data_IF_155592879736
#
_entry.id   IF_155592879736
#
_cell.length_a   1.000
_cell.length_b   1.000
_cell.length_c   1.000
_cell.angle_alpha   90.00
_cell.angle_beta   90.00
_cell.angle_gamma   90.00
#
_symmetry.space_group_name_H-M   'P 1'
#
loop_
_entity.id
_entity.type
_entity.pdbx_description
1 polymer ?
#
# COMPACT_ATOMS: atom_id res chain seq x y z
N UNK A 1 -51.93 70.27 -35.49
CA UNK A 1 -51.30 68.97 -35.14
C UNK A 1 -50.49 68.81 -33.99
N UNK A 2 -50.74 68.71 -32.74
CA UNK A 2 -49.81 68.70 -32.01
C UNK A 2 -49.17 67.10 -32.16
N UNK A 3 -47.79 67.36 -32.04
CA UNK A 3 -46.69 65.68 -31.97
C UNK A 3 -47.23 65.01 -30.36
N UNK A 4 -47.03 63.95 -29.94
CA UNK A 4 -47.22 63.52 -29.11
C UNK A 4 -45.57 63.36 -28.15
N UNK A 5 -46.06 63.98 -27.13
CA UNK A 5 -45.02 64.55 -26.03
C UNK A 5 -44.36 62.85 -25.53
N UNK A 6 -43.30 62.26 -25.71
CA UNK A 6 -43.15 61.21 -25.24
C UNK A 6 -42.65 61.66 -23.44
N UNK A 7 -43.81 60.99 -22.94
CA UNK A 7 -43.18 61.08 -21.47
C UNK A 7 -42.03 60.28 -20.75
N UNK A 8 -40.95 60.88 -20.66
CA UNK A 8 -39.89 60.34 -19.95
C UNK A 8 -40.54 59.32 -18.79
N UNK A 9 -40.63 57.89 -19.02
CA UNK A 9 -40.50 57.15 -17.89
C UNK A 9 -39.10 56.94 -17.28
N UNK A 10 -39.41 57.17 -16.07
CA UNK A 10 -38.16 56.91 -14.97
C UNK A 10 -37.58 55.70 -15.17
N UNK A 11 -36.25 55.45 -14.88
CA UNK A 11 -35.50 54.22 -15.32
C UNK A 11 -36.01 53.48 -13.77
N UNK A 12 -36.69 52.05 -13.81
CA UNK A 12 -36.64 51.43 -12.91
C UNK A 12 -35.36 50.69 -12.88
N UNK A 13 -34.83 50.63 -11.60
CA UNK A 13 -33.84 50.14 -11.16
C UNK A 13 -33.71 48.66 -11.13
N UNK A 14 -34.58 48.02 -11.84
CA UNK A 14 -34.49 46.28 -11.83
C UNK A 14 -35.08 46.03 -13.34
N UNK A 15 -33.91 46.12 -14.32
CA UNK A 15 -33.33 45.24 -14.74
C UNK A 15 -32.78 43.87 -14.27
N UNK A 16 -33.13 43.21 -13.82
CA UNK A 16 -32.42 41.92 -13.39
C UNK A 16 -32.06 41.57 -14.86
N UNK A 17 -30.77 41.57 -15.16
CA UNK A 17 -30.25 41.41 -16.69
C UNK A 17 -29.27 39.97 -15.59
N UNK A 18 -29.64 38.87 -15.64
CA UNK A 18 -29.02 37.56 -15.03
C UNK A 18 -27.15 37.50 -15.78
N UNK A 19 -26.32 38.31 -14.79
CA UNK A 19 -25.13 38.04 -15.56
C UNK A 19 -24.24 36.81 -15.74
N UNK A 20 -24.78 36.12 -17.27
CA UNK A 20 -24.40 35.09 -17.79
C UNK A 20 -22.90 34.37 -17.16
N UNK A 21 -22.53 34.92 -16.27
CA UNK A 21 -20.81 34.75 -15.54
C UNK A 21 -20.70 34.10 -14.01
N UNK A 22 -22.45 34.02 -14.10
CA UNK A 22 -22.32 33.16 -12.25
C UNK A 22 -23.69 32.08 -12.84
N UNK A 23 -23.73 31.57 -13.61
CA UNK A 23 -24.98 30.96 -14.31
C UNK A 23 -24.37 29.14 -13.87
N UNK A 24 -25.23 28.37 -12.83
CA UNK A 24 -24.69 27.50 -12.76
C UNK A 24 -24.54 26.67 -13.95
N UNK A 25 -23.99 25.41 -14.33
CA UNK A 25 -24.07 24.60 -15.17
C UNK A 25 -24.93 23.36 -15.10
N UNK A 26 -25.30 23.31 -13.65
CA UNK A 26 -26.31 22.47 -13.00
C UNK A 26 -27.44 22.64 -13.03
N UNK A 27 -28.83 21.57 -13.63
CA UNK A 27 -30.17 21.97 -12.93
C UNK A 27 -29.78 22.16 -11.91
N UNK A 28 -31.04 23.04 -11.02
CA UNK A 28 -30.86 23.31 -9.74
C UNK A 28 -32.13 22.70 -9.67
N UNK A 29 -32.66 22.62 -10.21
CA UNK A 29 -34.50 22.04 -9.94
C UNK A 29 -34.83 20.16 -9.85
N UNK A 30 -33.22 19.77 -10.17
CA UNK A 30 -33.25 18.32 -10.53
C UNK A 30 -32.63 17.74 -9.49
N UNK A 31 -32.99 16.94 -8.56
CA UNK A 31 -31.81 16.08 -7.60
C UNK A 31 -30.76 15.09 -9.01
N UNK A 32 -28.98 15.26 -8.81
CA UNK A 32 -28.15 15.19 -9.35
C UNK A 32 -28.15 13.59 -9.04
N UNK A 33 -28.08 12.55 -9.70
CA UNK A 33 -27.50 10.97 -9.43
C UNK A 33 -26.76 10.75 -9.84
N UNK A 34 -25.79 9.60 -9.22
CA UNK A 34 -24.60 9.51 -9.25
C UNK A 34 -24.22 8.52 -10.29
N UNK A 35 -24.93 7.88 -11.20
CA UNK A 35 -25.20 6.67 -12.00
C UNK A 35 -26.19 6.98 -12.71
N UNK A 36 -26.05 7.15 -14.10
CA UNK A 36 -27.22 6.81 -15.21
C UNK A 36 -27.79 5.55 -15.76
N UNK A 37 -26.54 4.70 -15.45
CA UNK A 37 -26.33 3.64 -16.25
C UNK A 37 -26.60 2.42 -15.25
N UNK A 38 -26.76 1.41 -15.43
CA UNK A 38 -26.62 -0.11 -14.69
C UNK A 38 -24.63 -0.42 -14.42
N UNK A 39 -24.08 -0.07 -15.67
CA UNK A 39 -22.57 0.07 -15.65
C UNK A 39 -21.88 0.63 -14.71
N UNK A 40 -22.71 2.01 -14.82
CA UNK A 40 -21.92 3.28 -14.17
C UNK A 40 -22.06 3.11 -12.58
N UNK A 41 -22.99 2.50 -12.35
CA UNK A 41 -23.48 1.88 -10.84
C UNK A 41 -22.39 1.00 -10.38
N UNK A 42 -21.95 -0.27 -10.90
CA UNK A 42 -21.90 -1.38 -10.58
C UNK A 42 -20.04 -0.79 -10.82
N UNK A 43 -19.71 0.18 -11.31
CA UNK A 43 -17.99 0.63 -11.33
C UNK A 43 -17.86 1.47 -10.29
N UNK A 44 -19.31 2.26 -9.55
CA UNK A 44 -19.46 3.11 -8.66
C UNK A 44 -18.92 1.99 -7.38
N UNK A 45 -20.05 1.22 -7.31
CA UNK A 45 -20.12 0.19 -6.22
C UNK A 45 -18.62 -0.46 -6.02
N UNK A 46 -17.86 -1.05 -7.13
CA UNK A 46 -16.22 -1.03 -7.25
C UNK A 46 -15.37 -0.22 -6.28
N UNK A 47 -15.45 1.00 -7.09
CA UNK A 47 -14.91 2.40 -6.61
C UNK A 47 -15.07 2.28 -5.07
N UNK A 48 -16.42 2.15 -4.76
CA UNK A 48 -16.98 2.43 -3.60
C UNK A 48 -15.96 1.35 -2.10
N UNK A 49 -15.99 -0.05 -2.91
CA UNK A 49 -15.31 -0.94 -2.18
C UNK A 49 -14.04 -0.95 -1.88
N UNK A 50 -12.96 -0.19 -2.82
CA UNK A 50 -11.94 0.35 -2.76
C UNK A 50 -11.40 1.29 -1.89
N UNK A 51 -12.38 2.15 -1.91
CA UNK A 51 -12.49 3.26 -0.98
C UNK A 51 -12.64 2.64 0.31
N UNK A 52 -13.54 2.29 0.49
CA UNK A 52 -13.67 1.42 1.36
C UNK A 52 -12.35 0.53 2.22
N UNK A 53 -11.83 -0.13 1.72
CA UNK A 53 -10.63 -1.08 2.13
C UNK A 53 -9.69 -0.12 2.15
N UNK A 54 -9.54 1.17 1.90
CA UNK A 54 -8.41 1.75 1.61
C UNK A 54 -8.16 2.78 3.05
N UNK A 55 -9.52 2.83 3.72
CA UNK A 55 -9.84 3.29 5.00
C UNK A 55 -10.07 2.38 6.13
N UNK A 56 -10.27 1.48 5.58
CA UNK A 56 -10.36 0.64 6.92
C UNK A 56 -8.61 -0.03 7.33
N UNK A 57 -7.96 -0.19 6.37
CA UNK A 57 -6.51 -0.62 6.23
C UNK A 57 -6.08 0.41 7.13
N UNK A 58 -5.88 1.54 6.84
CA UNK A 58 -5.50 2.75 7.92
C UNK A 58 -6.12 2.93 9.40
N UNK A 59 -7.68 2.78 9.49
CA UNK A 59 -8.01 2.59 10.87
C UNK A 59 -7.36 1.66 11.23
N UNK A 60 -7.19 0.13 10.38
CA UNK A 60 -6.13 -1.09 11.42
C UNK A 60 -4.62 -0.79 11.53
N UNK A 61 -3.85 -0.13 11.02
CA UNK A 61 -2.72 0.67 10.60
C UNK A 61 -2.59 1.01 12.65
N UNK A 62 -3.49 2.58 12.32
CA UNK A 62 -3.90 3.51 13.73
C UNK A 62 -4.52 2.42 14.78
N UNK A 63 -4.66 1.35 15.00
CA UNK A 63 -5.60 0.54 16.07
C UNK A 63 -4.23 -0.47 16.35
N UNK A 64 -3.33 -0.83 15.60
CA UNK A 64 -2.50 -1.39 15.57
C UNK A 64 -1.61 -0.70 16.79
N UNK A 65 -1.02 0.26 16.10
CA UNK A 65 -0.09 1.43 16.66
C UNK A 65 -0.44 1.56 18.19
N UNK A 66 -2.10 1.47 18.30
CA UNK A 66 -2.29 1.73 20.10
C UNK A 66 -2.96 0.74 20.75
N UNK A 67 -1.93 -0.50 20.25
CA UNK A 67 -1.99 -1.50 21.06
C UNK A 67 -3.59 -2.42 21.38
N UNK A 68 -4.33 -1.29 20.32
CA UNK A 68 -6.06 -1.94 19.92
C UNK A 68 -6.36 -3.24 20.02
N UNK A 69 -5.16 -4.16 19.03
CA UNK A 69 -5.75 -5.10 18.35
C UNK A 69 -4.12 -6.16 18.30
N UNK A 70 -3.91 -7.87 18.41
CA UNK A 70 -3.59 -8.35 18.65
C UNK A 70 -2.41 -8.02 16.74
N UNK A 71 -1.42 -8.78 17.40
CA UNK A 71 -0.32 -9.04 16.10
C UNK A 71 -0.83 -10.03 14.90
N UNK A 72 -1.51 -11.04 15.50
CA UNK A 72 -2.14 -12.08 14.89
C UNK A 72 -2.88 -11.36 14.00
N UNK A 73 -4.27 -11.11 14.63
CA UNK A 73 -5.34 -10.87 14.25
C UNK A 73 -5.01 -9.57 13.36
N UNK A 74 -4.28 -8.59 13.52
CA UNK A 74 -3.76 -7.43 12.47
C UNK A 74 -3.25 -8.37 11.34
N UNK A 75 -2.36 -9.03 11.75
CA UNK A 75 -1.29 -9.70 10.61
C UNK A 75 -2.87 -10.28 9.22
N UNK A 76 -3.19 -11.11 10.03
CA UNK A 76 -4.54 -12.14 8.98
C UNK A 76 -5.37 -11.19 8.56
N UNK A 77 -6.04 -9.65 9.16
CA UNK A 77 -7.12 -8.68 8.52
C UNK A 77 -6.45 -7.86 7.72
N UNK A 78 -4.96 -7.49 7.80
CA UNK A 78 -4.28 -6.86 7.02
C UNK A 78 -4.21 -7.81 5.68
N UNK A 79 -3.56 -8.87 5.49
CA UNK A 79 -3.30 -9.63 4.29
C UNK A 79 -4.59 -9.81 3.96
N UNK A 80 -5.81 -9.95 4.53
CA UNK A 80 -6.86 -10.63 3.47
C UNK A 80 -7.54 -9.19 2.84
N UNK A 81 -7.54 -7.84 3.63
CA UNK A 81 -7.43 -6.50 2.76
C UNK A 81 -6.90 -6.20 1.76
N UNK A 82 -5.57 -6.80 1.78
CA UNK A 82 -4.57 -6.08 0.82
C UNK A 82 -5.05 -7.47 -0.67
N UNK A 83 -5.47 -8.42 -0.31
CA UNK A 83 -6.00 -9.30 -1.17
C UNK A 83 -7.07 -8.87 -2.03
N UNK A 84 -8.22 -8.67 -1.31
CA UNK A 84 -9.48 -7.62 -1.28
C UNK A 84 -9.17 -6.87 -2.19
N UNK A 85 -8.25 -5.73 -2.25
CA UNK A 85 -7.43 -4.46 -2.68
C UNK A 85 -7.46 -4.87 -4.24
N UNK A 86 -6.44 -5.87 -4.12
CA UNK A 86 -5.43 -6.37 -5.38
C UNK A 86 -6.37 -6.93 -6.05
N UNK A 87 -7.27 -7.78 -5.50
CA UNK A 87 -8.97 -8.08 -6.63
C UNK A 87 -9.84 -7.57 -7.62
N UNK A 88 -10.08 -6.69 -6.58
CA UNK A 88 -11.08 -5.27 -7.20
C UNK A 88 -9.94 -4.27 -7.98
N UNK A 89 -8.96 -4.14 -8.05
CA UNK A 89 -8.16 -3.51 -9.03
C UNK A 89 -7.77 -4.76 -9.95
N UNK A 90 -8.50 -5.93 -10.37
CA UNK A 90 -7.94 -6.69 -11.54
C UNK A 90 -9.01 -6.41 -12.54
N UNK A 91 -10.49 -6.03 -12.32
CA UNK A 91 -11.04 -5.51 -13.08
C UNK A 91 -10.18 -4.13 -13.74
N UNK A 92 -10.43 -4.71 -15.05
CA UNK A 92 -10.02 -3.46 -15.94
C UNK A 92 -10.40 -2.19 -16.21
N UNK A 93 -12.05 -2.04 -16.21
CA UNK A 93 -13.04 -0.77 -15.90
C UNK A 93 -12.70 -0.12 -14.65
N UNK A 94 -12.20 -0.81 -13.56
CA UNK A 94 -12.16 -0.53 -12.04
C UNK A 94 -10.26 0.19 -12.01
N UNK A 95 -9.58 -0.26 -12.78
CA UNK A 95 -8.12 -0.09 -13.00
C UNK A 95 -8.50 0.94 -14.01
N UNK A 96 -9.05 1.19 -14.73
CA UNK A 96 -8.58 2.74 -15.48
C UNK A 96 -9.12 3.55 -15.15
N UNK A 97 -10.38 3.43 -14.23
CA UNK A 97 -11.34 4.78 -13.42
C UNK A 97 -10.29 4.57 -12.19
N UNK A 98 -9.62 3.76 -11.58
CA UNK A 98 -8.52 4.35 -10.12
C UNK A 98 -7.64 5.16 -10.83
N UNK A 99 -6.77 4.57 -11.97
CA UNK A 99 -5.63 4.82 -12.41
C UNK A 99 -4.67 4.53 -11.04
N UNK A 100 -4.19 5.81 -10.63
CA UNK A 100 -3.07 5.33 -9.50
C UNK A 100 -3.44 6.00 -8.34
N UNK A 101 -3.07 5.51 -7.30
CA UNK A 101 -3.22 5.14 -5.51
C UNK A 101 -3.02 6.98 -5.44
N UNK A 102 -2.12 7.72 -5.67
CA UNK A 102 -2.15 9.21 -5.70
C UNK A 102 -2.93 10.11 -6.21
N UNK A 103 -3.25 9.62 -7.87
CA UNK A 103 -4.17 10.21 -8.45
C UNK A 103 -5.86 9.78 -7.85
N UNK A 104 -6.46 9.16 -7.44
CA UNK A 104 -7.43 8.73 -6.44
C UNK A 104 -7.65 9.26 -5.05
N UNK A 105 -6.62 9.51 -4.48
CA UNK A 105 -6.23 9.30 -2.92
C UNK A 105 -6.41 11.74 -3.16
N UNK A 106 -6.13 12.52 -4.55
CA UNK A 106 -5.78 13.43 -4.77
C UNK A 106 -8.05 13.77 -4.65
N UNK A 107 -8.24 12.76 -6.28
CA UNK A 107 -9.72 13.22 -6.82
C UNK A 107 -10.67 12.96 -5.28
N UNK A 108 -10.54 12.15 -4.01
CA UNK A 108 -11.12 11.71 -3.08
C UNK A 108 -11.03 12.08 -1.63
N UNK A 109 -10.19 13.29 -1.86
CA UNK A 109 -9.65 14.01 -0.69
C UNK A 109 -9.24 13.33 0.48
N UNK A 110 -8.50 11.94 0.17
CA UNK A 110 -8.50 10.75 1.04
C UNK A 110 -6.93 11.18 2.03
N UNK A 111 -7.03 11.34 2.94
CA UNK A 111 -5.45 11.63 4.15
C UNK A 111 -5.39 10.18 4.63
N UNK A 112 -5.24 9.34 4.32
CA UNK A 112 -4.23 8.08 4.36
C UNK A 112 -3.16 7.64 4.39
N UNK A 113 -2.10 8.28 5.63
CA UNK A 113 -0.44 8.35 5.04
C UNK A 113 -0.21 6.26 5.54
N UNK A 114 -0.55 5.97 6.32
CA UNK A 114 0.05 4.53 6.85
C UNK A 114 -0.70 3.65 5.68
N UNK A 115 -1.92 3.81 5.21
CA UNK A 115 -2.59 2.87 4.31
C UNK A 115 -1.41 2.90 3.12
N UNK A 116 -1.32 4.18 2.74
CA UNK A 116 0.04 4.59 1.67
C UNK A 116 0.81 3.84 1.93
N UNK A 117 1.75 3.49 2.60
CA UNK A 117 2.21 2.78 2.52
C UNK A 117 2.39 1.24 2.86
N UNK A 118 1.23 0.81 3.39
CA UNK A 118 0.79 -0.73 3.27
C UNK A 118 0.95 -1.29 1.90
N UNK A 119 0.17 -0.06 1.27
CA UNK A 119 -0.57 -0.55 -0.23
C UNK A 119 0.67 -0.45 -1.05
N UNK A 120 2.19 0.39 -0.70
CA UNK A 120 3.11 1.05 -1.54
C UNK A 120 3.47 -0.67 -1.22
N UNK A 121 3.73 -0.98 -0.52
CA UNK A 121 4.94 -2.35 0.17
C UNK A 121 3.83 -3.44 -0.63
N UNK A 122 2.66 -3.90 0.03
CA UNK A 122 1.69 -4.77 -0.19
C UNK A 122 1.93 -6.03 0.99
N UNK A 123 2.77 -6.18 1.80
CA UNK A 123 3.01 -7.30 2.86
C UNK A 123 2.34 -6.13 4.15
N UNK A 124 1.79 -6.85 5.22
CA UNK A 124 1.66 -6.32 7.18
C UNK A 124 2.78 -5.96 7.34
N UNK A 125 3.01 -5.24 8.46
CA UNK A 125 4.39 -4.19 8.54
C UNK A 125 4.49 -5.34 9.71
N UNK A 126 4.15 -6.03 10.40
CA UNK A 126 4.62 -7.05 11.61
C UNK A 126 5.56 -8.08 9.93
N UNK A 127 5.82 -8.35 9.02
CA UNK A 127 6.38 -8.95 8.02
C UNK A 127 7.90 -8.15 7.78
N UNK A 128 7.33 -6.60 7.38
CA UNK A 128 8.33 -5.52 7.21
C UNK A 128 9.23 -4.94 8.19
N UNK A 129 8.25 -4.75 9.31
CA UNK A 129 9.17 -5.00 10.31
C UNK A 129 8.86 -4.88 11.81
N UNK A 130 9.79 -5.96 12.37
CA UNK A 130 10.39 -5.51 13.86
C UNK A 130 11.23 -5.35 14.26
N UNK A 131 11.85 -4.54 14.90
CA UNK A 131 11.56 -2.94 15.75
C UNK A 131 12.11 -1.97 15.37
N UNK A 132 11.83 -1.04 14.56
CA UNK A 132 12.01 0.12 15.11
C UNK A 132 11.23 1.11 16.33
N UNK A 133 11.24 0.12 17.16
CA UNK A 133 10.79 0.83 18.88
C UNK A 133 10.94 1.79 19.07
N UNK A 134 10.86 3.27 18.74
CA UNK A 134 11.10 4.60 19.15
C UNK A 134 11.41 4.16 20.78
N UNK A 135 12.68 4.50 21.56
CA UNK A 135 12.57 3.83 22.98
C UNK A 135 12.24 5.07 23.44
N UNK A 136 10.34 4.48 24.21
CA UNK A 136 10.43 5.22 25.80
C UNK A 136 9.30 4.26 26.31
N UNK A 137 9.23 2.93 26.78
CA UNK A 137 8.10 2.74 28.37
C UNK A 137 9.34 1.67 28.84
N UNK A 138 9.95 2.26 29.91
CA UNK A 138 9.84 1.36 31.32
C UNK A 138 8.71 0.46 31.75
N UNK A 139 9.34 -1.19 31.31
CA UNK A 139 8.63 -1.98 32.08
C UNK A 139 9.50 -2.01 33.16
N UNK A 140 9.08 -2.68 34.36
CA UNK A 140 9.63 -2.83 36.13
C UNK A 140 10.37 -4.40 35.55
N UNK A 141 11.64 -4.55 35.86
CA UNK A 141 12.40 -5.32 36.49
C UNK A 141 11.73 -6.02 37.73
N UNK A 142 11.13 -7.58 37.56
CA UNK A 142 10.82 -8.19 38.98
C UNK A 142 11.45 -9.26 38.67
N UNK A 143 12.16 -9.19 39.63
CA UNK A 143 12.99 -10.00 40.18
C UNK A 143 12.95 -11.81 41.06
N UNK A 144 12.98 -13.17 39.80
CA UNK A 144 12.89 -14.18 40.12
C UNK A 144 13.40 -15.30 39.64
N UNK A 145 15.15 -15.35 40.66
CA UNK A 145 15.88 -16.35 40.33
C UNK A 145 15.25 -17.70 40.00
N UNK A 146 16.06 -18.37 38.54
CA UNK A 146 15.46 -19.75 38.47
C UNK A 146 16.80 -19.83 37.80
N UNK A 147 17.27 -21.30 38.43
CA UNK A 147 18.83 -21.37 37.83
C UNK A 147 18.38 -22.50 36.61
N UNK A 148 19.31 -22.44 35.25
CA UNK A 148 19.57 -23.33 34.40
C UNK A 148 19.23 -23.92 33.64
N UNK A 149 18.64 -24.05 32.10
CA UNK A 149 18.39 -24.67 30.99
C UNK A 149 19.24 -23.54 30.06
N UNK A 150 20.30 -24.21 29.21
CA UNK A 150 20.62 -23.85 27.96
C UNK A 150 19.74 -25.31 26.98
N UNK A 151 19.13 -24.75 26.27
CA UNK A 151 19.13 -25.36 25.04
C UNK A 151 17.08 -24.90 24.84
N UNK A 152 16.53 -24.17 23.50
CA UNK A 152 16.94 -24.91 22.47
C UNK A 152 16.84 -23.58 21.48
N UNK A 153 17.33 -22.27 21.75
CA UNK A 153 17.63 -21.37 20.62
C UNK A 153 18.39 -21.17 19.53
N UNK A 154 19.70 -22.00 19.42
CA UNK A 154 20.52 -22.31 18.33
C UNK A 154 19.98 -23.18 17.43
N UNK A 155 19.28 -23.88 17.21
CA UNK A 155 18.78 -24.59 16.53
C UNK A 155 17.69 -24.27 15.80
N UNK A 156 16.65 -23.84 16.21
CA UNK A 156 15.34 -22.71 15.77
C UNK A 156 16.49 -21.74 14.61
N UNK A 157 17.70 -20.78 15.04
CA UNK A 157 17.83 -20.10 14.60
C UNK A 157 18.66 -21.22 13.11
N UNK A 158 19.55 -21.95 13.87
CA UNK A 158 19.90 -23.25 12.72
C UNK A 158 19.66 -23.36 11.29
N UNK A 159 18.21 -23.81 11.69
CA UNK A 159 17.14 -24.38 10.71
C UNK A 159 16.20 -23.14 9.80
N UNK A 160 16.31 -21.94 10.64
CA UNK A 160 15.71 -20.72 9.93
C UNK A 160 16.95 -20.11 8.76
N UNK A 161 18.50 -19.81 9.77
CA UNK A 161 19.54 -19.71 8.24
C UNK A 161 19.41 -20.46 7.39
N UNK A 162 19.36 -22.22 7.37
CA UNK A 162 19.11 -22.92 6.37
C UNK A 162 18.17 -22.44 5.53
N UNK A 163 17.02 -22.30 6.10
CA UNK A 163 15.53 -22.01 5.48
C UNK A 163 15.96 -20.43 4.24
N UNK A 164 16.44 -19.85 5.33
CA UNK A 164 16.61 -18.21 4.72
C UNK A 164 17.86 -18.32 3.55
N UNK A 165 18.64 -18.89 3.54
CA UNK A 165 19.83 -19.55 2.53
C UNK A 165 18.93 -20.17 1.43
N UNK A 166 17.97 -20.85 1.25
CA UNK A 166 17.03 -21.91 0.75
C UNK A 166 16.60 -20.65 -0.47
N UNK A 167 15.99 -19.66 0.37
CA UNK A 167 15.24 -18.84 -0.45
C UNK A 167 15.73 -18.40 -1.07
N UNK A 168 17.32 -17.40 -0.49
CA UNK A 168 18.44 -17.18 -1.39
C UNK A 168 18.51 -17.59 -2.57
N UNK A 169 19.27 -18.96 -2.76
CA UNK A 169 19.41 -19.85 -3.79
C UNK A 169 18.12 -19.68 -4.63
N UNK A 170 16.89 -19.95 -4.23
CA UNK A 170 16.41 -19.89 -5.60
C UNK A 170 15.66 -18.59 -5.77
N UNK A 171 15.67 -17.49 -5.14
CA UNK A 171 15.68 -16.32 -5.79
C UNK A 171 16.87 -16.00 -6.49
N UNK A 172 18.33 -16.11 -6.64
CA UNK A 172 19.48 -16.15 -7.71
C UNK A 172 19.33 -17.22 -8.76
N UNK A 173 18.82 -18.64 -8.63
CA UNK A 173 18.47 -19.01 -9.62
C UNK A 173 17.67 -18.63 -10.58
N UNK A 174 16.34 -18.60 -10.05
CA UNK A 174 15.01 -17.73 -10.83
C UNK A 174 15.66 -16.38 -12.09
N UNK A 175 16.63 -15.30 -11.37
CA UNK A 175 17.43 -14.55 -11.75
C UNK A 175 17.99 -14.88 -13.31
N UNK A 176 18.88 -15.93 -12.47
CA UNK A 176 19.89 -16.69 -13.44
C UNK A 176 19.01 -17.24 -14.83
N UNK A 177 18.04 -17.42 -14.48
CA UNK A 177 17.21 -18.71 -15.59
C UNK A 177 16.22 -17.55 -16.05
N UNK A 178 16.72 -16.42 -15.69
CA UNK A 178 15.84 -15.18 -16.67
C UNK A 178 14.18 -15.53 -16.32
N UNK A 179 13.82 -15.75 -15.21
CA UNK A 179 12.45 -15.88 -15.01
C UNK A 179 12.34 -14.47 -14.30
N UNK A 180 12.09 -13.25 -15.09
CA UNK A 180 11.36 -12.06 -14.39
C UNK A 180 10.63 -11.70 -14.29
N UNK A 181 9.52 -12.91 -14.14
CA UNK A 181 7.99 -11.69 -14.76
C UNK A 181 7.45 -11.62 -12.79
N UNK A 182 6.93 -10.96 -12.84
CA UNK A 182 6.59 -10.43 -11.56
C UNK A 182 5.99 -11.34 -10.45
N UNK A 183 4.64 -12.26 -11.06
CA UNK A 183 4.37 -13.37 -10.82
C UNK A 183 4.84 -14.01 -9.61
N UNK A 184 5.86 -14.62 -10.43
CA UNK A 184 7.14 -15.75 -9.71
C UNK A 184 8.66 -14.95 -8.83
N UNK A 185 8.44 -13.62 -8.98
CA UNK A 185 9.69 -13.13 -8.64
C UNK A 185 9.34 -12.90 -7.35
N UNK A 186 7.89 -12.16 -7.37
CA UNK A 186 7.44 -11.41 -6.01
C UNK A 186 7.18 -12.59 -4.83
N UNK A 187 6.67 -13.81 -4.83
CA UNK A 187 6.48 -14.66 -3.95
C UNK A 187 7.88 -14.94 -3.38
N UNK A 188 8.83 -15.21 -4.30
CA UNK A 188 10.23 -15.55 -3.66
C UNK A 188 10.79 -14.29 -3.08
N UNK A 189 10.48 -13.44 -3.46
CA UNK A 189 11.29 -12.02 -2.59
C UNK A 189 10.13 -12.03 -1.03
N UNK A 190 9.38 -12.27 -1.65
CA UNK A 190 8.13 -12.35 -0.28
C UNK A 190 8.84 -13.26 0.71
N UNK A 191 9.56 -14.22 0.42
CA UNK A 191 9.53 -15.94 1.42
C UNK A 191 10.73 -15.51 1.64
N UNK A 192 12.02 -14.75 0.85
CA UNK A 192 13.16 -14.21 0.70
C UNK A 192 13.13 -13.46 2.34
N UNK A 193 12.41 -12.83 2.13
CA UNK A 193 12.35 -11.49 3.03
C UNK A 193 11.73 -11.56 4.79
N UNK A 194 10.86 -12.74 4.73
CA UNK A 194 10.36 -13.45 5.54
C UNK A 194 11.38 -14.40 6.14
N UNK A 195 11.69 -15.18 5.59
CA UNK A 195 12.85 -16.32 6.24
C UNK A 195 13.98 -15.09 6.35
N UNK A 196 15.18 -14.38 6.19
CA UNK A 196 15.57 -13.40 6.48
C UNK A 196 14.78 -13.06 7.93
N UNK A 197 13.66 -12.24 7.95
CA UNK A 197 13.44 -11.92 9.30
C UNK A 197 13.57 -12.53 10.58
N UNK A 198 12.99 -13.90 10.51
CA UNK A 198 13.33 -14.84 11.01
C UNK A 198 14.07 -15.61 11.93
N UNK A 199 15.46 -15.41 10.88
CA UNK A 199 16.64 -15.16 11.44
C UNK A 199 17.51 -14.03 12.00
N UNK A 200 17.50 -13.02 11.76
CA UNK A 200 17.68 -11.52 12.61
C UNK A 200 16.99 -10.56 12.74
N UNK A 201 16.71 -10.48 14.22
CA UNK A 201 15.65 -9.36 14.86
C UNK A 201 16.28 -8.20 14.61
N UNK A 202 17.63 -8.15 13.82
CA UNK A 202 18.68 -6.93 13.76
C UNK A 202 18.73 -6.33 12.64
N UNK A 203 18.19 -5.28 12.27
CA UNK A 203 18.17 -4.33 11.02
C UNK A 203 19.90 -4.26 10.40
N UNK A 204 20.19 -4.88 9.22
CA UNK A 204 21.60 -4.75 8.65
C UNK A 204 21.04 -4.06 7.55
N UNK A 205 22.07 -3.67 7.16
CA UNK A 205 22.21 -2.38 5.99
C UNK A 205 21.08 -2.11 4.82
N UNK A 206 21.44 -3.85 4.29
CA UNK A 206 20.56 -4.10 3.47
C UNK A 206 19.62 -4.80 3.27
N UNK A 207 18.41 -5.07 4.37
CA UNK A 207 17.16 -5.44 4.31
C UNK A 207 16.38 -4.50 3.74
N UNK A 208 17.24 -2.82 3.83
CA UNK A 208 15.81 -2.30 2.90
C UNK A 208 15.73 -1.90 1.34
N UNK A 209 16.68 -2.59 0.81
CA UNK A 209 16.93 -2.88 -0.31
C UNK A 209 16.01 -4.04 -0.84
N UNK A 210 15.45 -4.86 0.00
CA UNK A 210 14.87 -6.30 -0.63
C UNK A 210 13.44 -5.51 -0.59
N UNK A 211 13.24 -4.38 0.26
CA UNK A 211 12.10 -3.93 0.74
C UNK A 211 11.58 -3.30 -0.33
N UNK A 212 12.52 -2.18 -0.84
CA UNK A 212 12.86 -1.44 -2.25
C UNK A 212 12.28 -2.59 -3.52
N UNK A 213 12.79 -3.45 -3.81
CA UNK A 213 12.97 -4.29 -4.63
C UNK A 213 11.44 -4.62 -4.71
N UNK A 214 10.80 -5.26 -3.47
CA UNK A 214 9.53 -5.72 -3.48
C UNK A 214 8.19 -4.42 -4.06
N UNK A 215 8.85 -3.58 -3.45
CA UNK A 215 7.71 -2.16 -3.80
C UNK A 215 7.99 -1.89 -4.98
N UNK A 216 9.00 -2.41 -5.89
CA UNK A 216 9.32 -1.82 -7.44
C UNK A 216 8.11 -2.44 -7.86
N UNK A 217 8.61 -4.12 -7.39
CA UNK A 217 8.22 -5.35 -7.92
C UNK A 217 6.06 -4.89 -7.92
N UNK A 218 5.91 -4.67 -6.76
CA UNK A 218 4.19 -4.44 -6.70
C UNK A 218 3.91 -3.28 -7.34
N UNK A 219 4.93 -2.17 -7.79
CA UNK A 219 3.77 -0.93 -8.61
C UNK A 219 4.33 -1.40 -9.98
N UNK A 220 4.83 -2.28 -10.67
CA UNK A 220 5.00 -2.89 -11.87
C UNK A 220 3.37 -3.40 -12.24
N UNK A 221 2.93 -3.52 -13.57
CA UNK A 221 1.53 -4.20 -14.04
C UNK A 221 1.85 -6.10 -13.76
N UNK A 222 0.75 -6.66 -13.51
CA UNK A 222 0.93 -8.19 -13.20
C UNK A 222 1.48 -8.58 -14.04
N UNK A 223 1.37 -8.39 -15.09
CA UNK A 223 2.09 -9.17 -16.71
C UNK A 223 3.04 -8.65 -17.52
N UNK A 224 4.17 -7.56 -16.33
CA UNK A 224 5.30 -6.85 -16.41
C UNK A 224 6.81 -7.55 -16.09
N UNK A 225 7.65 -7.71 -17.08
CA UNK A 225 8.74 -8.07 -16.62
C UNK A 225 9.86 -7.42 -16.12
N UNK A 226 10.80 -7.54 -15.67
CA UNK A 226 12.03 -6.90 -15.05
C UNK A 226 12.77 -6.38 -15.94
N UNK A 227 13.05 -5.31 -16.75
CA UNK A 227 14.45 -5.45 -17.69
C UNK A 227 15.19 -6.07 -17.55
N UNK A 228 16.19 -6.48 -18.35
CA UNK A 228 17.35 -6.59 -18.08
C UNK A 228 18.61 -6.27 -17.31
N UNK A 229 18.32 -4.83 -17.57
CA UNK A 229 18.83 -3.73 -16.61
C UNK A 229 18.82 -3.85 -14.86
N UNK A 230 17.19 -3.74 -14.87
CA UNK A 230 16.81 -4.00 -13.55
C UNK A 230 16.94 -5.10 -13.03
N UNK A 231 17.10 -6.29 -13.91
CA UNK A 231 17.53 -7.55 -13.18
C UNK A 231 18.89 -7.72 -12.74
N UNK A 232 19.63 -7.15 -12.85
CA UNK A 232 21.39 -7.10 -12.95
C UNK A 232 21.35 -5.83 -11.65
N UNK A 233 20.60 -4.91 -11.90
CA UNK A 233 20.57 -4.31 -10.35
C UNK A 233 19.90 -5.08 -9.28
N UNK A 234 18.86 -5.88 -9.41
CA UNK A 234 18.17 -6.75 -8.03
C UNK A 234 19.49 -7.52 -8.42
N UNK A 235 20.13 -8.27 -8.64
CA UNK A 235 21.06 -9.31 -8.64
C UNK A 235 22.16 -8.54 -7.65
N UNK A 236 22.64 -7.74 -7.82
CA UNK A 236 23.66 -6.72 -7.21
C UNK A 236 23.24 -6.71 -5.68
N UNK A 237 21.88 -5.88 -5.63
CA UNK A 237 21.57 -5.32 -4.29
C UNK A 237 21.32 -7.00 -3.45
N UNK A 238 20.53 -8.28 -4.07
CA UNK A 238 20.51 -9.34 -3.50
C UNK A 238 21.97 -9.66 -3.06
N UNK A 239 22.60 -9.17 -3.69
CA UNK A 239 24.09 -10.00 -3.49
C UNK A 239 24.74 -9.07 -2.02
N UNK A 240 24.58 -7.82 -2.39
CA UNK A 240 24.79 -7.33 -1.21
C UNK A 240 23.70 -7.60 0.32
N UNK A 241 22.84 -7.69 -0.21
CA UNK A 241 21.87 -8.33 1.16
C UNK A 241 22.18 -9.72 1.89
N UNK A 242 22.66 -10.63 0.91
CA UNK A 242 23.18 -11.87 1.23
C UNK A 242 24.31 -11.50 1.91
N UNK A 243 25.27 -10.61 1.26
CA UNK A 243 26.74 -10.64 1.85
C UNK A 243 26.58 -9.89 3.63
N UNK A 244 25.73 -8.88 3.31
CA UNK A 244 25.42 -8.44 4.87
C UNK A 244 24.21 -9.51 5.63
N UNK A 245 23.66 -10.17 5.47
CA UNK A 245 23.14 -11.47 5.87
C UNK A 245 24.01 -12.46 6.83
N UNK A 246 25.19 -12.93 5.69
CA UNK A 246 26.09 -13.73 6.08
C UNK A 246 27.18 -12.91 7.13
N UNK A 247 27.25 -11.72 7.17
CA UNK A 247 28.04 -10.82 8.18
C UNK A 247 27.22 -11.45 9.13
N UNK A 248 25.93 -10.92 9.39
CA UNK A 248 25.22 -10.68 10.65
C UNK A 248 25.52 -11.80 11.49
N UNK A 249 25.59 -13.43 10.94
CA UNK A 249 25.60 -14.91 11.01
C UNK A 249 26.70 -15.29 11.66
N UNK A 250 27.74 -14.50 11.61
CA UNK A 250 29.64 -14.68 11.45
C UNK A 250 29.95 -13.27 13.23
#
# INVERSE_FOLDING_TARGET
>A
MYAPQQLAYAPTPYSYTPSNNLTANINLDEEVQLADTAAERDLYESLAEVYSIIITLDALEKAYLRDSINEAEYTETCDRLLRQYKSNLAAESVQAAFGDLESFKAEWGLEVPKATERLRIGLPATIESVPTRTSSQHHRASNSHGPGNNGPGAAANATAIVSASENFITLFDAIRMNILSKDTLHPILVDTIQAVNKVTDRDFENKGKIVQWLITLNQMRAAEELSPEQARDLQFDLNAAYEGFKATLG
#
